data_IF_243661314210
#
_entry.id   IF_243661314210
#
_cell.length_a   1.000
_cell.length_b   1.000
_cell.length_c   1.000
_cell.angle_alpha   90.00
_cell.angle_beta   90.00
_cell.angle_gamma   90.00
#
_symmetry.space_group_name_H-M   'P 1'
#
loop_
_entity.id
_entity.type
_entity.pdbx_description
1 polymer ?
#
# COMPACT_ATOMS: atom_id res chain seq x y z
N UNK A 1 -1.86 -9.47 5.06
CA UNK A 1 -2.76 -8.70 4.71
C UNK A 1 -2.99 -10.10 3.29
N UNK A 2 -4.48 -10.28 3.31
CA UNK A 2 -4.70 -11.38 2.83
C UNK A 2 -4.47 -11.66 1.36
N UNK A 3 -4.64 -12.37 0.62
CA UNK A 3 -3.72 -12.26 -0.71
C UNK A 3 -5.05 -11.76 -1.78
N UNK A 4 -6.31 -11.82 -1.84
CA UNK A 4 -7.35 -11.31 -2.21
C UNK A 4 -7.36 -9.75 -2.15
N UNK A 5 -6.95 -9.17 -1.27
CA UNK A 5 -7.09 -7.81 -0.88
C UNK A 5 -6.20 -7.59 -1.53
N UNK A 6 -4.74 -7.55 -1.64
CA UNK A 6 -3.30 -7.49 -2.32
C UNK A 6 -4.15 -7.24 -3.92
N UNK A 7 -4.68 -8.61 -4.90
CA UNK A 7 -4.91 -8.43 -6.38
C UNK A 7 -5.90 -7.26 -6.24
N UNK A 8 -7.03 -7.32 -5.67
CA UNK A 8 -8.42 -6.25 -5.70
C UNK A 8 -7.40 -4.50 -6.05
N UNK A 9 -6.41 -4.68 -4.89
CA UNK A 9 -5.70 -3.29 -4.88
C UNK A 9 -4.77 -2.81 -6.17
N UNK A 10 -4.10 -4.22 -6.20
CA UNK A 10 -3.17 -3.84 -7.55
C UNK A 10 -3.70 -4.09 -9.31
N UNK A 11 -4.93 -4.55 -9.06
CA UNK A 11 -6.04 -4.63 -10.08
C UNK A 11 -6.46 -2.97 -10.51
N UNK A 12 -7.17 -2.40 -9.44
CA UNK A 12 -7.75 -1.11 -9.80
C UNK A 12 -6.40 0.10 -9.71
N UNK A 13 -5.12 0.23 -9.09
CA UNK A 13 -3.99 0.89 -9.37
C UNK A 13 -3.48 0.52 -10.75
N UNK A 14 -3.41 -0.88 -11.33
CA UNK A 14 -3.01 -0.79 -12.71
C UNK A 14 -3.59 -0.40 -14.02
N UNK A 15 -5.47 -0.43 -13.48
CA UNK A 15 -6.26 -0.28 -14.40
C UNK A 15 -6.60 1.26 -14.97
N UNK A 16 -5.72 2.70 -13.76
CA UNK A 16 -5.63 3.66 -14.14
C UNK A 16 -5.29 4.27 -14.99
N UNK A 17 -4.26 3.79 -15.81
CA UNK A 17 -3.81 4.27 -16.87
C UNK A 17 -4.40 4.01 -18.14
N UNK A 18 -5.46 2.75 -17.90
CA UNK A 18 -6.41 2.20 -18.98
C UNK A 18 -7.78 2.52 -18.89
N UNK A 19 -8.41 2.80 -17.91
CA UNK A 19 -9.51 3.67 -17.10
C UNK A 19 -9.74 5.25 -17.66
N UNK A 20 -10.24 5.22 -18.61
CA UNK A 20 -10.91 7.10 -18.74
C UNK A 20 -12.54 7.05 -17.74
N UNK A 21 -12.12 6.71 -16.54
CA UNK A 21 -13.20 6.72 -15.07
C UNK A 21 -13.78 8.34 -15.44
N UNK A 22 -14.91 8.46 -15.44
CA UNK A 22 -15.90 9.09 -14.94
C UNK A 22 -16.48 9.62 -13.76
N UNK A 23 -15.33 8.86 -12.71
CA UNK A 23 -15.77 9.31 -11.25
C UNK A 23 -14.09 9.35 -11.09
N UNK A 24 -14.20 9.63 -9.72
CA UNK A 24 -12.76 10.18 -8.46
C UNK A 24 -12.30 8.63 -8.85
N UNK A 25 -10.40 8.36 -8.76
CA UNK A 25 -10.61 7.05 -8.34
C UNK A 25 -9.92 7.37 -6.88
N UNK A 26 -9.67 8.60 -5.96
CA UNK A 26 -9.54 8.29 -4.86
C UNK A 26 -10.69 8.42 -4.36
N UNK A 27 -11.86 8.78 -4.81
CA UNK A 27 -13.40 7.91 -4.23
C UNK A 27 -13.43 6.44 -4.04
N UNK A 28 -13.08 5.96 -5.52
CA UNK A 28 -13.15 4.54 -5.64
C UNK A 28 -12.44 3.94 -5.43
N UNK A 29 -10.84 4.36 -5.08
CA UNK A 29 -9.92 3.13 -3.59
C UNK A 29 -10.65 3.65 -2.66
N UNK A 30 -10.96 4.73 -1.83
CA UNK A 30 -11.83 4.64 -0.49
C UNK A 30 -13.09 3.67 -0.37
N UNK A 31 -13.63 3.15 -1.40
CA UNK A 31 -14.67 2.22 -1.48
C UNK A 31 -13.99 0.84 -1.41
N UNK A 32 -13.02 0.67 -1.98
CA UNK A 32 -12.36 -0.46 -2.36
C UNK A 32 -11.85 -1.20 -0.94
N UNK A 33 -11.15 -0.26 0.03
CA UNK A 33 -10.73 0.01 0.86
C UNK A 33 -11.49 -0.40 2.40
N UNK A 34 -12.54 -0.02 2.12
CA UNK A 34 -13.73 -0.31 2.94
C UNK A 34 -14.47 -1.56 2.66
N UNK A 35 -14.21 -2.23 1.69
CA UNK A 35 -14.21 -3.77 1.56
C UNK A 35 -13.94 -4.41 2.33
N UNK A 36 -12.24 -3.91 2.44
CA UNK A 36 -11.89 -5.27 3.65
C UNK A 36 -11.55 -4.32 5.26
N UNK A 37 -12.08 -3.32 5.66
CA UNK A 37 -12.01 -2.77 6.87
C UNK A 37 -10.91 -2.07 6.87
N UNK A 38 -10.56 -1.54 5.59
CA UNK A 38 -9.38 -0.67 5.48
C UNK A 38 -9.63 0.83 5.52
N UNK A 39 -8.70 2.04 5.78
CA UNK A 39 -8.85 3.65 6.06
C UNK A 39 -7.90 4.19 5.71
N UNK A 40 -7.32 5.04 4.92
CA UNK A 40 -6.72 5.35 4.34
C UNK A 40 -7.10 7.53 4.59
N UNK A 41 -6.49 8.10 4.66
CA UNK A 41 -7.27 10.09 4.58
C UNK A 41 -6.82 10.10 3.47
N UNK A 42 -7.71 11.25 3.24
CA UNK A 42 -8.27 11.58 1.38
C UNK A 42 -6.67 11.94 1.08
N UNK A 43 -5.80 12.92 1.66
CA UNK A 43 -4.71 13.35 1.26
C UNK A 43 -3.54 12.10 0.87
N UNK A 44 -4.04 11.09 1.73
CA UNK A 44 -3.40 9.64 1.10
C UNK A 44 -3.83 9.00 0.46
N UNK A 45 -4.71 9.17 -0.08
CA UNK A 45 -5.50 8.23 -1.50
C UNK A 45 -4.99 9.19 -2.80
N UNK A 46 -5.02 10.77 -2.84
CA UNK A 46 -4.75 10.77 -3.65
C UNK A 46 -2.87 11.37 -4.14
N UNK A 47 -2.15 10.74 -2.83
CA UNK A 47 -0.81 10.84 -3.43
C UNK A 47 -0.60 9.04 -3.67
N UNK A 48 -1.23 8.15 -3.79
CA UNK A 48 -1.24 6.83 -4.21
C UNK A 48 -1.43 7.01 -6.03
N UNK A 49 -2.96 7.69 -5.88
CA UNK A 49 -3.50 7.69 -7.25
C UNK A 49 -2.49 8.51 -8.28
N UNK A 50 -1.69 9.37 -7.95
CA UNK A 50 -0.88 10.08 -8.48
C UNK A 50 0.39 9.79 -8.42
N UNK A 51 0.59 8.41 -7.67
CA UNK A 51 1.57 7.43 -7.93
C UNK A 51 1.48 6.70 -9.23
N UNK A 52 0.01 6.03 -9.19
CA UNK A 52 -0.17 4.92 -9.95
C UNK A 52 -0.08 5.61 -11.24
N UNK A 53 -0.84 6.49 -11.52
CA UNK A 53 -0.46 7.36 -12.97
C UNK A 53 0.89 7.29 -13.74
N UNK A 54 1.90 7.04 -12.76
CA UNK A 54 3.41 7.35 -13.24
C UNK A 54 4.30 5.82 -13.29
N UNK A 55 3.36 4.62 -12.21
CA UNK A 55 3.94 3.70 -11.61
C UNK A 55 3.14 3.11 -10.85
N UNK A 56 2.31 2.22 -11.26
CA UNK A 56 1.49 1.33 -10.80
C UNK A 56 1.74 0.55 -9.45
N UNK A 57 2.74 -0.45 -9.64
CA UNK A 57 3.86 -1.02 -8.89
C UNK A 57 4.02 -0.75 -7.73
N UNK A 58 5.22 0.36 -7.76
CA UNK A 58 5.30 2.06 -7.08
C UNK A 58 4.07 2.17 -5.95
N UNK A 59 2.71 2.37 -6.96
CA UNK A 59 1.93 3.19 -6.18
C UNK A 59 1.59 1.60 -5.01
N UNK A 60 1.19 0.56 -5.28
CA UNK A 60 0.91 -0.78 -4.73
C UNK A 60 1.69 -1.06 -3.31
N UNK A 61 2.92 -0.74 -3.80
CA UNK A 61 3.94 -0.75 -2.48
C UNK A 61 3.57 0.24 -1.46
N UNK A 62 3.49 1.56 -1.97
CA UNK A 62 2.98 2.78 -1.14
C UNK A 62 1.85 2.37 -0.45
N UNK A 63 0.99 2.15 -0.88
CA UNK A 63 -0.70 1.80 -0.27
C UNK A 63 -0.11 0.58 0.70
N UNK A 64 0.34 -0.54 0.19
CA UNK A 64 0.59 -1.15 1.52
C UNK A 64 1.47 -0.69 2.38
N UNK A 65 2.41 0.46 2.28
CA UNK A 65 3.16 0.79 3.82
C UNK A 65 2.33 1.54 4.41
N UNK A 66 1.42 2.38 4.02
CA UNK A 66 0.48 3.44 4.46
C UNK A 66 -0.52 2.45 5.22
N UNK A 67 -1.10 1.33 5.11
CA UNK A 67 -1.94 0.47 5.52
C UNK A 67 -1.07 -0.52 6.50
N UNK A 68 -0.12 -0.47 6.36
CA UNK A 68 1.04 -1.36 7.74
C UNK A 68 1.12 -0.68 8.75
N UNK A 69 1.83 0.74 8.39
CA UNK A 69 1.56 1.26 9.43
C UNK A 69 1.09 2.33 10.85
N UNK A 70 -0.13 1.34 11.22
CA UNK A 70 -0.90 1.16 12.03
C UNK A 70 -0.21 0.20 12.69
N UNK A 71 0.57 -0.84 12.39
CA UNK A 71 1.60 -1.43 13.90
C UNK A 71 2.71 -0.68 14.16
N UNK A 72 3.00 -0.90 15.56
CA UNK A 72 4.41 0.04 16.03
C UNK A 72 5.37 -0.28 15.04
N UNK A 73 6.37 0.68 14.96
CA UNK A 73 7.64 -0.12 14.14
C UNK A 73 8.49 -1.22 15.23
N UNK A 74 8.31 -2.37 14.60
CA UNK A 74 9.23 -3.54 14.70
C UNK A 74 10.71 -2.81 14.52
N UNK A 75 11.39 -2.58 15.30
CA UNK A 75 12.66 -2.94 15.01
C UNK A 75 12.78 -3.48 14.85
N UNK A 76 13.37 -3.93 13.02
CA UNK A 76 14.44 -4.79 13.05
C UNK A 76 15.30 -4.68 13.77
N UNK A 77 15.37 -6.00 14.79
CA UNK A 77 16.36 -6.22 15.48
C UNK A 77 17.13 -6.67 14.89
N UNK A 78 18.05 -6.28 14.26
CA UNK A 78 19.17 -6.88 13.71
C UNK A 78 20.11 -7.54 14.95
N UNK A 79 19.91 -9.21 14.90
CA UNK A 79 20.56 -9.81 16.01
C UNK A 79 22.06 -9.45 15.96
N UNK A 80 22.24 -8.63 16.92
CA UNK A 80 24.03 -8.73 17.83
C UNK A 80 23.62 -9.98 18.78
N UNK A 81 24.26 -11.04 18.05
CA UNK A 81 25.11 -12.08 18.97
C UNK A 81 25.39 -13.04 17.92
N UNK A 82 26.70 -12.93 17.44
CA UNK A 82 27.04 -14.49 17.47
C UNK A 82 28.48 -13.98 16.22
N UNK A 83 29.55 -13.35 16.93
CA UNK A 83 30.95 -12.60 17.00
C UNK A 83 31.88 -12.31 17.85
N UNK A 84 32.25 -13.19 18.97
CA UNK A 84 33.55 -12.84 19.40
C UNK A 84 33.56 -14.40 20.16
N UNK A 85 34.98 -15.40 19.96
CA UNK A 85 36.08 -15.98 19.73
C UNK A 85 35.96 -15.85 21.31
N UNK A 86 36.01 -17.40 21.75
CA UNK A 86 36.81 -17.43 22.55
C UNK A 86 38.28 -17.74 22.44
N UNK A 87 39.02 -17.01 23.02
CA UNK A 87 40.44 -17.46 23.50
C UNK A 87 40.47 -17.96 24.95
#
# INVERSE_FOLDING_TARGET
>A
MQVQEYMKYSQFLSSLLCLATKADPAIELRFILRQFNRRLRMDQLQQIIEKAQTNSQEAVLLLMTMLASKMPPTKLVEDKRLKKNNH
#
